data_IF_754829813518
#
_entry.id   IF_754829813518
#
_cell.length_a   1.000
_cell.length_b   1.000
_cell.length_c   1.000
_cell.angle_alpha   90.00
_cell.angle_beta   90.00
_cell.angle_gamma   90.00
#
_symmetry.space_group_name_H-M   'P 1'
#
loop_
_entity.id
_entity.type
_entity.pdbx_description
1 polymer ?
#
# COMPACT_ATOMS: atom_id res chain seq x y z
N UNK A 1 -21.76 10.09 -0.26
CA UNK A 1 -21.13 9.46 0.48
C UNK A 1 -21.44 8.09 0.72
N UNK A 2 -20.77 7.33 1.08
CA UNK A 2 -20.43 5.49 1.03
C UNK A 2 -21.82 4.69 1.03
N UNK A 3 -23.35 5.73 1.79
CA UNK A 3 -24.40 4.85 1.66
C UNK A 3 -25.25 4.88 0.39
N UNK A 4 -24.36 5.81 -0.70
CA UNK A 4 -25.27 5.83 -2.22
C UNK A 4 -25.03 5.08 -3.48
N UNK A 5 -23.43 4.38 -3.13
CA UNK A 5 -23.07 3.04 -3.70
C UNK A 5 -23.59 2.27 -2.83
N UNK A 6 -23.61 2.04 -1.71
CA UNK A 6 -24.23 0.98 -0.75
C UNK A 6 -25.54 1.31 -0.48
N UNK A 7 -26.78 1.90 -0.96
CA UNK A 7 -27.85 2.94 -1.24
C UNK A 7 -28.18 1.84 -2.80
N UNK A 8 -27.37 2.09 -3.79
CA UNK A 8 -28.04 1.54 -4.93
C UNK A 8 -27.33 0.29 -5.32
N UNK A 9 -26.66 -0.28 -4.67
CA UNK A 9 -25.85 -1.77 -4.37
C UNK A 9 -27.29 -2.19 -3.51
N UNK A 10 -27.64 -2.05 -2.69
CA UNK A 10 -28.36 -2.35 -1.59
C UNK A 10 -29.78 -2.27 -1.89
N UNK A 11 -29.89 -1.12 -2.84
CA UNK A 11 -31.49 -1.38 -3.21
C UNK A 11 -31.57 -2.11 -4.20
N UNK A 12 -30.53 -2.83 -4.78
CA UNK A 12 -30.06 -3.96 -5.74
C UNK A 12 -29.61 -5.31 -4.92
N UNK A 13 -29.78 -5.17 -3.40
CA UNK A 13 -29.13 -6.35 -2.47
C UNK A 13 -27.72 -6.83 -3.02
N UNK A 14 -26.87 -5.95 -3.22
CA UNK A 14 -25.53 -5.93 -3.39
C UNK A 14 -24.49 -5.65 -2.43
N UNK A 15 -23.97 -6.10 -1.92
CA UNK A 15 -22.48 -6.23 -1.32
C UNK A 15 -21.59 -5.94 -2.61
N UNK A 16 -21.30 -4.41 -1.99
CA UNK A 16 -19.87 -3.61 -2.87
C UNK A 16 -18.99 -5.05 -3.10
N UNK A 17 -19.23 -5.88 -4.11
CA UNK A 17 -18.01 -7.28 -4.44
C UNK A 17 -18.44 -7.32 -5.57
N UNK A 18 -17.27 -7.22 -6.85
CA UNK A 18 -16.83 -7.14 -7.69
C UNK A 18 -17.30 -8.16 -8.73
N UNK A 19 -17.79 -7.83 -10.56
CA UNK A 19 -18.20 -7.95 -11.03
C UNK A 19 -17.54 -9.30 -12.25
N UNK A 20 -17.57 -10.55 -12.28
CA UNK A 20 -17.11 -11.49 -13.28
C UNK A 20 -18.28 -11.59 -14.38
N UNK A 21 -18.02 -11.07 -15.44
CA UNK A 21 -18.93 -11.10 -16.37
C UNK A 21 -18.89 -12.64 -17.74
N UNK A 22 -19.38 -13.45 -17.09
CA UNK A 22 -19.54 -14.99 -17.85
C UNK A 22 -20.68 -14.65 -18.97
N UNK A 23 -20.17 -14.53 -20.36
CA UNK A 23 -21.23 -14.56 -21.60
C UNK A 23 -21.70 -15.92 -21.75
N UNK A 24 -23.02 -16.22 -21.42
CA UNK A 24 -23.37 -17.40 -21.70
C UNK A 24 -23.07 -18.04 -22.90
N UNK A 25 -21.98 -18.63 -23.45
CA UNK A 25 -21.78 -19.51 -24.49
C UNK A 25 -20.30 -20.79 -23.92
N UNK A 26 -20.45 -21.31 -23.59
CA UNK A 26 -19.83 -23.09 -23.21
C UNK A 26 -20.29 -23.28 -21.89
N UNK A 27 -20.64 -24.21 -21.63
CA UNK A 27 -20.73 -25.27 -20.38
C UNK A 27 -19.58 -26.01 -20.52
N UNK A 28 -18.27 -25.26 -19.56
CA UNK A 28 -16.95 -25.61 -19.05
C UNK A 28 -17.16 -25.70 -17.83
N UNK A 29 -17.47 -26.80 -16.80
CA UNK A 29 -17.34 -27.04 -15.47
C UNK A 29 -16.17 -27.34 -15.33
N UNK A 30 -15.18 -26.21 -14.99
CA UNK A 30 -13.65 -26.09 -14.35
C UNK A 30 -14.16 -26.58 -12.48
N UNK A 31 -13.88 -27.63 -12.42
CA UNK A 31 -13.50 -28.21 -10.56
C UNK A 31 -12.44 -27.02 -10.30
N UNK A 32 -12.47 -26.92 -9.12
CA UNK A 32 -11.91 -25.97 -8.63
C UNK A 32 -10.50 -26.55 -8.17
N UNK A 33 -9.46 -26.61 -8.75
CA UNK A 33 -8.13 -26.87 -8.58
C UNK A 33 -7.63 -26.90 -7.48
N UNK A 34 -7.27 -27.83 -6.50
CA UNK A 34 -6.78 -27.81 -5.28
C UNK A 34 -5.44 -27.37 -5.76
N UNK A 35 -5.00 -25.59 -5.64
CA UNK A 35 -3.67 -25.40 -6.04
C UNK A 35 -2.83 -25.57 -4.86
N UNK A 36 -1.88 -26.95 -5.07
CA UNK A 36 -0.82 -26.64 -4.23
C UNK A 36 0.05 -25.44 -4.64
N UNK A 37 0.77 -24.62 -3.51
CA UNK A 37 2.01 -23.74 -3.93
C UNK A 37 2.55 -24.31 -4.82
N UNK A 38 3.18 -23.63 -5.56
CA UNK A 38 4.35 -23.85 -6.77
C UNK A 38 5.61 -22.85 -6.29
N UNK A 39 6.37 -23.93 -5.27
CA UNK A 39 8.05 -23.06 -5.20
C UNK A 39 8.28 -22.98 -6.27
N UNK A 40 8.46 -21.89 -6.94
CA UNK A 40 9.55 -21.36 -8.19
C UNK A 40 8.65 -19.88 -8.73
N UNK A 41 7.54 -19.52 -8.38
CA UNK A 41 6.55 -18.40 -9.12
C UNK A 41 7.66 -17.28 -8.62
N UNK A 42 8.49 -16.78 -6.94
CA UNK A 42 8.93 -15.44 -6.84
C UNK A 42 10.07 -14.78 -7.60
N UNK A 43 10.74 -16.31 -8.46
CA UNK A 43 11.75 -15.66 -9.17
C UNK A 43 11.34 -14.29 -10.94
N UNK A 44 10.04 -15.12 -10.86
CA UNK A 44 9.19 -14.65 -12.20
C UNK A 44 8.88 -13.06 -12.44
N UNK A 45 8.25 -12.31 -10.85
CA UNK A 45 7.95 -11.42 -10.68
C UNK A 45 8.89 -10.39 -10.33
N UNK A 46 9.94 -10.55 -10.21
CA UNK A 46 10.83 -9.43 -9.88
C UNK A 46 12.30 -9.87 -10.52
N UNK A 47 12.15 -9.51 -12.22
CA UNK A 47 13.27 -9.90 -13.31
C UNK A 47 14.37 -8.64 -12.82
N UNK A 48 15.64 -8.95 -13.53
CA UNK A 48 16.52 -7.95 -13.48
C UNK A 48 16.22 -6.11 -14.26
N UNK A 49 15.02 -6.61 -14.86
CA UNK A 49 14.87 -5.19 -15.63
C UNK A 49 13.90 -4.72 -14.87
N UNK A 50 12.81 -5.21 -13.90
CA UNK A 50 12.56 -4.95 -12.65
C UNK A 50 12.87 -4.15 -11.78
N UNK A 51 14.15 -4.46 -11.36
CA UNK A 51 14.78 -4.38 -10.22
C UNK A 51 15.49 -3.16 -10.94
N UNK A 52 16.18 -2.54 -11.96
CA UNK A 52 16.75 -1.55 -12.88
C UNK A 52 15.35 -0.58 -12.77
N UNK A 53 14.37 -0.68 -12.76
CA UNK A 53 13.01 0.29 -12.83
C UNK A 53 13.37 0.96 -11.66
N UNK A 54 13.13 -0.13 -10.59
CA UNK A 54 13.00 0.69 -9.17
C UNK A 54 14.07 1.69 -8.86
N UNK A 55 15.47 0.64 -9.13
CA UNK A 55 16.66 1.96 -9.10
C UNK A 55 16.62 3.55 -9.27
N UNK A 56 15.85 3.56 -10.70
CA UNK A 56 15.91 4.62 -11.41
C UNK A 56 14.59 5.38 -10.68
N UNK A 57 13.54 4.61 -10.04
CA UNK A 57 12.40 5.39 -9.10
C UNK A 57 13.17 5.59 -7.93
N UNK A 58 14.69 4.57 -7.31
CA UNK A 58 14.79 5.82 -5.79
C UNK A 58 15.50 6.57 -6.12
N UNK A 59 16.32 7.02 -7.38
CA UNK A 59 16.83 8.51 -8.08
C UNK A 59 15.99 9.63 -7.98
N UNK A 60 14.80 9.04 -8.43
CA UNK A 60 13.83 10.11 -8.44
C UNK A 60 12.91 10.52 -6.67
N UNK A 61 12.78 9.40 -6.25
CA UNK A 61 12.19 9.84 -4.71
C UNK A 61 13.42 10.55 -4.03
N UNK A 62 14.65 9.99 -3.81
CA UNK A 62 15.79 10.95 -3.26
C UNK A 62 15.71 12.27 -3.69
N UNK A 63 15.33 12.41 -5.01
CA UNK A 63 15.42 14.38 -5.27
C UNK A 63 13.98 15.04 -4.71
N UNK A 64 12.87 14.06 -4.52
CA UNK A 64 11.46 14.64 -4.22
C UNK A 64 11.66 15.11 -2.83
N UNK A 65 11.92 14.16 -1.91
CA UNK A 65 12.06 14.28 -0.67
C UNK A 65 13.37 15.14 0.08
N UNK A 66 14.09 15.73 -0.66
CA UNK A 66 15.08 16.82 -0.57
C UNK A 66 14.49 18.33 -0.95
N UNK A 67 13.60 18.38 -1.78
CA UNK A 67 13.04 18.89 -1.79
C UNK A 67 11.57 19.77 -1.07
N UNK A 68 10.89 18.37 -0.26
CA UNK A 68 9.75 18.82 0.73
C UNK A 68 10.10 18.93 2.39
N UNK A 69 11.84 18.55 2.37
CA UNK A 69 12.06 18.41 3.97
C UNK A 69 12.42 19.79 4.65
N UNK A 70 11.59 20.89 4.41
CA UNK A 70 11.64 22.36 5.18
C UNK A 70 10.35 22.34 5.75
N UNK A 71 10.26 21.45 6.97
CA UNK A 71 9.35 21.42 7.81
C UNK A 71 9.86 20.88 9.25
N UNK A 72 9.85 21.98 10.00
CA UNK A 72 9.88 21.89 11.53
C UNK A 72 9.48 20.71 12.72
N UNK A 73 10.61 19.41 12.62
CA UNK A 73 10.10 18.49 13.93
C UNK A 73 11.69 17.94 14.13
N UNK A 74 12.67 19.26 14.50
CA UNK A 74 14.14 18.51 15.39
C UNK A 74 13.83 18.07 16.77
N UNK A 75 13.59 16.37 16.47
CA UNK A 75 13.72 15.65 18.12
C UNK A 75 14.94 14.71 17.94
N UNK A 76 15.85 15.30 19.31
CA UNK A 76 17.28 14.84 19.00
C UNK A 76 16.85 13.57 20.16
N UNK A 77 17.29 12.73 19.68
CA UNK A 77 17.87 11.21 20.16
C UNK A 77 18.75 10.95 19.66
N UNK A 78 19.47 10.84 20.94
CA UNK A 78 20.96 9.97 20.63
C UNK A 78 21.12 8.62 20.56
N UNK A 79 21.87 8.92 19.42
CA UNK A 79 22.21 7.17 18.90
C UNK A 79 22.45 7.22 17.57
N UNK A 80 22.30 7.99 15.81
CA UNK A 80 22.37 7.98 14.80
C UNK A 80 23.20 8.64 14.15
N UNK A 81 23.32 8.40 12.80
CA UNK A 81 24.90 8.82 12.34
C UNK A 81 23.97 10.20 12.01
N UNK A 82 24.80 11.22 12.61
CA UNK A 82 24.34 12.67 12.11
C UNK A 82 25.40 13.13 10.50
N UNK A 83 24.01 13.11 10.20
CA UNK A 83 24.74 13.80 8.93
C UNK A 83 24.63 15.11 8.68
N UNK A 84 25.96 15.81 7.99
CA UNK A 84 26.16 17.36 8.27
C UNK A 84 25.03 18.05 7.43
N UNK A 85 24.39 18.91 8.04
CA UNK A 85 23.41 19.89 7.24
C UNK A 85 23.87 21.27 7.01
N UNK A 86 24.53 22.01 7.57
CA UNK A 86 24.31 23.51 7.51
C UNK A 86 25.18 24.10 9.08
N UNK A 87 25.34 24.96 9.14
CA UNK A 87 26.20 25.93 9.69
C UNK A 87 25.00 27.02 10.53
N UNK A 88 25.11 27.17 11.48
CA UNK A 88 24.36 28.21 12.32
C UNK A 88 25.11 29.27 13.16
N UNK A 89 25.07 30.08 13.35
CA UNK A 89 25.84 31.42 14.37
C UNK A 89 25.59 30.58 15.82
N UNK A 90 26.92 30.50 16.44
CA UNK A 90 26.84 30.57 17.88
C UNK A 90 25.85 30.96 18.61
N UNK A 91 25.12 30.49 19.69
CA UNK A 91 24.84 30.79 20.39
C UNK A 91 25.05 30.45 22.32
N UNK A 92 25.32 31.53 23.36
CA UNK A 92 25.74 31.05 24.67
C UNK A 92 24.85 29.66 24.84
N UNK A 93 25.06 29.06 25.43
CA UNK A 93 24.82 27.74 25.80
C UNK A 93 24.98 26.54 24.93
N UNK A 94 25.85 26.54 23.70
CA UNK A 94 25.86 25.83 22.52
C UNK A 94 26.94 24.56 22.99
N UNK A 95 26.93 23.70 22.47
CA UNK A 95 28.46 22.65 22.63
C UNK A 95 29.28 23.13 21.97
N UNK A 96 30.40 23.21 22.43
CA UNK A 96 31.39 23.94 22.03
C UNK A 96 31.87 22.60 20.92
N UNK A 97 31.82 21.49 21.37
CA UNK A 97 32.30 20.08 20.53
C UNK A 97 32.02 20.19 18.79
N UNK A 98 30.68 21.09 18.89
CA UNK A 98 30.25 20.97 17.67
C UNK A 98 30.67 22.52 16.86
N UNK A 99 31.19 22.95 17.53
CA UNK A 99 32.16 24.75 16.97
C UNK A 99 33.20 24.12 15.63
N UNK A 100 33.27 24.95 14.48
CA UNK A 100 33.92 24.46 13.62
C UNK A 100 35.39 24.89 14.18
N UNK A 101 36.04 25.10 14.47
CA UNK A 101 37.45 25.57 14.86
C UNK A 101 38.11 26.15 13.25
N UNK A 102 37.78 25.24 12.33
CA UNK A 102 38.69 25.81 11.32
C UNK A 102 38.11 27.20 10.34
N UNK A 103 37.03 27.23 10.75
CA UNK A 103 35.89 28.08 10.26
C UNK A 103 36.35 29.49 10.82
N UNK A 104 36.21 29.15 12.50
CA UNK A 104 36.31 30.18 12.98
C UNK A 104 38.43 31.56 13.29
N UNK A 105 38.90 30.24 12.65
CA UNK A 105 40.55 30.68 12.41
C UNK A 105 40.39 31.29 11.28
N UNK A 106 39.62 30.85 10.10
CA UNK A 106 39.64 31.65 8.91
C UNK A 106 38.68 33.60 8.97
N UNK A 107 37.26 33.24 9.32
CA UNK A 107 37.09 34.21 9.23
C UNK A 107 36.00 34.81 10.49
N UNK A 108 37.06 34.60 11.16
CA UNK A 108 36.21 35.02 13.08
C UNK A 108 35.01 34.79 13.63
N UNK A 109 34.37 33.98 13.12
CA UNK A 109 33.02 33.70 13.29
C UNK A 109 32.93 32.30 14.29
N UNK A 110 32.23 32.51 14.78
CA UNK A 110 31.84 31.50 15.69
C UNK A 110 30.66 30.23 15.23
N UNK A 111 30.92 29.33 14.67
CA UNK A 111 29.75 28.44 13.67
C UNK A 111 29.84 27.21 14.31
N UNK A 112 28.33 26.71 14.42
CA UNK A 112 27.99 25.68 14.95
C UNK A 112 28.05 24.49 14.07
N UNK A 113 28.03 23.31 13.71
CA UNK A 113 27.40 22.23 12.71
C UNK A 113 26.42 21.76 13.24
N UNK A 114 25.30 22.32 12.55
CA UNK A 114 24.05 21.59 12.47
C UNK A 114 24.18 20.31 11.54
N UNK A 115 23.48 19.10 12.43
CA UNK A 115 23.29 18.38 12.03
C UNK A 115 22.06 17.71 12.06
N UNK A 116 21.51 17.18 10.98
CA UNK A 116 20.78 16.54 10.44
C UNK A 116 20.49 14.59 10.94
N UNK A 117 19.52 14.06 12.10
CA UNK A 117 19.68 12.77 12.54
C UNK A 117 18.58 12.20 11.08
N UNK A 118 19.40 11.29 10.25
CA UNK A 118 18.48 10.54 9.77
C UNK A 118 17.68 9.43 10.67
N UNK A 119 16.48 10.27 10.70
CA UNK A 119 15.85 9.27 11.19
C UNK A 119 15.47 7.74 10.46
N UNK A 120 15.45 6.78 10.63
CA UNK A 120 15.02 5.45 10.48
C UNK A 120 13.31 5.44 10.83
N UNK A 121 12.65 5.46 9.54
CA UNK A 121 10.90 5.03 9.42
C UNK A 121 11.09 3.82 9.22
N UNK A 122 9.66 3.44 10.30
CA UNK A 122 8.96 2.28 9.85
C UNK A 122 8.09 2.38 8.68
N UNK A 123 8.71 1.36 7.70
CA UNK A 123 7.56 1.25 6.76
C UNK A 123 6.75 -0.07 7.06
N UNK A 124 5.57 0.00 6.82
CA UNK A 124 4.73 -1.43 6.83
C UNK A 124 3.88 -1.30 5.77
N UNK A 125 4.05 -2.55 4.96
CA UNK A 125 3.12 -3.18 3.53
C UNK A 125 2.14 -3.40 4.27
N UNK A 126 0.57 -2.97 4.13
CA UNK A 126 -0.16 -4.12 4.13
C UNK A 126 -1.35 -4.17 3.14
N UNK A 127 -1.40 -5.63 2.44
CA UNK A 127 -1.48 -5.87 1.28
C UNK A 127 -3.01 -6.64 1.30
N UNK A 128 -3.75 -6.19 0.28
CA UNK A 128 -5.18 -7.29 0.40
C UNK A 128 -4.63 -8.34 -0.53
N UNK A 129 -5.62 -9.75 0.15
CA UNK A 129 -5.38 -10.66 -0.69
C UNK A 129 -6.63 -11.68 -0.61
N UNK A 130 -7.66 -10.58 -0.59
CA UNK A 130 -9.11 -10.91 -1.13
C UNK A 130 -9.23 -11.85 -2.33
N UNK A 131 -10.04 -12.20 -2.66
CA UNK A 131 -10.54 -12.59 -3.82
C UNK A 131 -10.55 -12.12 -4.92
N UNK A 132 -10.94 -10.99 -4.67
CA UNK A 132 -11.44 -9.61 -5.29
C UNK A 132 -9.81 -9.07 -6.08
N UNK A 133 -9.05 -9.10 -4.98
CA UNK A 133 -7.65 -8.97 -5.91
C UNK A 133 -6.84 -10.05 -6.59
N UNK A 134 -7.29 -11.31 -7.04
CA UNK A 134 -7.24 -11.97 -7.96
C UNK A 134 -7.65 -11.75 -9.41
N UNK A 135 -9.21 -10.76 -9.42
CA UNK A 135 -9.46 -10.68 -10.88
C UNK A 135 -8.43 -9.89 -11.80
N UNK A 136 -8.92 -9.71 -12.70
CA UNK A 136 -8.30 -8.67 -14.19
C UNK A 136 -7.44 -9.66 -14.72
N UNK A 137 -6.65 -9.21 -15.66
CA UNK A 137 -5.52 -9.48 -16.40
C UNK A 137 -4.54 -8.44 -16.89
N UNK A 138 -3.38 -8.61 -16.39
CA UNK A 138 -3.03 -9.18 -15.21
C UNK A 138 -3.65 -9.13 -13.87
N UNK A 139 -4.38 -9.96 -13.43
CA UNK A 139 -4.39 -10.02 -11.79
C UNK A 139 -4.02 -9.00 -11.13
N UNK A 140 -5.03 -8.23 -10.08
CA UNK A 140 -4.44 -6.70 -9.37
C UNK A 140 -3.62 -7.35 -8.66
N UNK A 141 -3.66 -8.59 -7.52
CA UNK A 141 -2.48 -9.03 -6.99
C UNK A 141 -1.09 -8.78 -7.40
N UNK A 142 -1.06 -8.79 -9.17
CA UNK A 142 0.53 -9.09 -9.52
C UNK A 142 0.77 -7.82 -9.44
N UNK A 143 -0.33 -6.72 -9.99
CA UNK A 143 0.73 -5.12 -9.61
C UNK A 143 0.60 -4.66 -8.01
N UNK A 144 -0.49 -5.27 -7.08
CA UNK A 144 -0.07 -5.17 -5.98
C UNK A 144 1.28 -5.40 -5.77
N UNK A 145 1.87 -6.54 -5.91
CA UNK A 145 3.05 -7.43 -5.71
C UNK A 145 4.41 -6.10 -6.16
N UNK A 146 3.90 -5.93 -7.45
CA UNK A 146 5.29 -5.03 -8.21
C UNK A 146 5.28 -4.00 -7.24
N UNK A 147 4.17 -3.04 -7.51
CA UNK A 147 3.77 -1.86 -6.56
C UNK A 147 5.19 -1.66 -4.99
N UNK A 148 4.16 -2.88 -4.06
CA UNK A 148 4.47 -3.14 -2.87
C UNK A 148 6.12 -3.42 -2.74
N UNK A 149 6.70 -4.47 -3.47
CA UNK A 149 8.29 -4.55 -3.92
C UNK A 149 9.00 -3.38 -4.16
N UNK A 150 8.25 -2.77 -5.15
CA UNK A 150 9.11 -1.19 -5.46
C UNK A 150 9.46 -0.07 -4.17
N UNK A 151 7.72 0.31 -3.59
CA UNK A 151 8.42 0.86 -2.32
C UNK A 151 8.85 0.28 -1.15
N UNK A 152 8.93 -1.30 -0.90
CA UNK A 152 9.71 -1.74 -0.30
C UNK A 152 10.80 -1.64 -0.01
N UNK A 153 11.49 -1.81 -1.45
CA UNK A 153 13.16 -1.58 -1.30
C UNK A 153 13.70 -0.39 -1.98
N UNK A 154 12.47 0.64 -2.02
CA UNK A 154 13.16 2.10 -1.71
C UNK A 154 13.46 1.80 -0.74
N UNK A 155 12.23 2.08 0.13
CA UNK A 155 12.70 1.84 1.77
C UNK A 155 13.84 1.46 2.74
N UNK A 156 14.16 0.04 2.20
CA UNK A 156 15.19 -0.41 2.60
C UNK A 156 16.84 0.05 2.25
N UNK A 157 16.51 0.75 1.01
CA UNK A 157 17.94 1.45 0.21
C UNK A 157 18.02 2.64 0.60
N UNK A 158 17.03 3.15 1.43
CA UNK A 158 17.11 4.70 2.37
C UNK A 158 17.73 4.04 3.97
N UNK A 159 17.85 3.30 4.22
CA UNK A 159 18.07 2.15 5.35
C UNK A 159 16.92 2.40 6.70
N UNK A 160 15.62 2.49 6.23
CA UNK A 160 14.26 2.32 6.78
C UNK A 160 14.19 0.91 6.87
N UNK A 161 13.70 0.70 8.26
CA UNK A 161 12.70 -0.86 8.41
C UNK A 161 11.54 -1.14 7.60
N UNK A 162 11.43 -1.98 7.11
CA UNK A 162 10.54 -2.43 6.45
C UNK A 162 9.91 -3.60 7.37
N UNK A 163 8.37 -3.97 7.23
CA UNK A 163 7.63 -5.29 7.86
C UNK A 163 6.59 -4.90 7.08
N UNK A 164 5.16 -5.90 7.24
CA UNK A 164 3.96 -6.09 6.67
C UNK A 164 3.39 -7.01 6.90
N UNK A 165 2.67 -7.58 6.57
CA UNK A 165 1.41 -8.30 6.53
C UNK A 165 0.44 -7.99 5.39
N UNK A 166 -0.10 -9.02 5.06
CA UNK A 166 -0.99 -9.68 4.04
C UNK A 166 -2.43 -9.55 5.17
N UNK A 167 -3.68 -9.40 4.38
CA UNK A 167 -4.81 -9.65 4.73
C UNK A 167 -5.98 -9.93 3.73
N UNK A 168 -7.15 -10.27 4.27
CA UNK A 168 -8.83 -10.89 3.96
C UNK A 168 -9.20 -10.61 4.95
N UNK A 169 -9.95 -11.84 5.42
CA UNK A 169 -10.54 -11.71 6.62
C UNK A 169 -9.75 -11.43 7.67
N UNK A 170 -9.13 -11.78 7.58
CA UNK A 170 -8.01 -11.70 8.56
C UNK A 170 -6.70 -11.24 8.32
N UNK A 171 -5.62 -10.87 9.22
CA UNK A 171 -4.48 -10.63 9.20
C UNK A 171 -3.48 -11.62 8.83
N UNK A 172 -2.43 -12.17 7.92
CA UNK A 172 -1.86 -13.44 7.24
C UNK A 172 -0.67 -12.64 7.38
N UNK A 173 0.19 -13.97 7.21
CA UNK A 173 1.60 -14.04 6.88
C UNK A 173 2.36 -12.85 7.15
N UNK A 174 3.04 -12.27 8.32
CA UNK A 174 3.72 -11.19 8.93
C UNK A 174 4.85 -11.12 8.45
N UNK A 175 5.10 -10.15 7.71
CA UNK A 175 6.74 -10.18 7.64
C UNK A 175 7.19 -9.19 8.32
N UNK A 176 8.49 -9.37 9.24
CA UNK A 176 8.62 -8.86 10.53
C UNK A 176 9.17 -7.81 10.25
N UNK A 177 9.41 -6.63 10.15
CA UNK A 177 10.28 -5.09 11.06
C UNK A 177 11.83 -5.60 10.73
N UNK A 178 12.71 -5.39 9.62
CA UNK A 178 13.69 -5.55 9.47
C UNK A 178 14.53 -4.38 8.19
N UNK A 179 15.76 -4.14 8.25
CA UNK A 179 16.88 -3.49 7.65
C UNK A 179 17.80 -4.49 7.23
N UNK A 180 18.25 -3.77 5.51
CA UNK A 180 19.32 -4.43 4.48
C UNK A 180 18.75 -5.34 4.24
N UNK A 181 20.07 -6.07 3.52
CA UNK A 181 19.79 -6.64 2.30
C UNK A 181 19.15 -8.22 2.81
N UNK A 182 19.35 -8.58 3.71
CA UNK A 182 18.65 -10.23 4.38
C UNK A 182 16.90 -9.73 4.16
N UNK A 183 17.03 -8.47 4.15
CA UNK A 183 15.20 -7.89 4.57
C UNK A 183 14.60 -7.75 3.32
N UNK A 184 15.70 -7.48 2.04
CA UNK A 184 14.99 -7.33 0.65
C UNK A 184 14.52 -8.56 0.00
N UNK A 185 15.51 -10.12 0.16
CA UNK A 185 15.37 -10.94 0.04
C UNK A 185 14.26 -11.60 0.32
N UNK A 186 14.01 -11.37 2.09
CA UNK A 186 12.32 -11.55 2.37
C UNK A 186 10.83 -11.17 2.11
N UNK A 187 11.28 -9.48 1.91
CA UNK A 187 10.31 -9.08 1.22
C UNK A 187 9.93 -9.61 -0.05
N UNK A 188 10.58 -10.30 -0.95
CA UNK A 188 10.37 -10.44 -1.96
C UNK A 188 9.66 -11.82 -2.07
N UNK A 189 10.27 -12.80 -0.94
CA UNK A 189 9.76 -14.15 -0.79
C UNK A 189 8.41 -14.08 -0.38
N UNK A 190 8.01 -13.21 0.48
CA UNK A 190 7.12 -12.52 1.45
C UNK A 190 5.88 -12.44 -0.07
N UNK A 191 5.78 -11.13 -1.02
CA UNK A 191 5.24 -10.87 -1.76
C UNK A 191 4.95 -12.35 -2.94
N UNK A 192 6.55 -12.83 -3.29
CA UNK A 192 5.72 -14.02 -3.78
C UNK A 192 5.56 -15.24 -3.26
N UNK A 193 5.07 -15.26 -2.44
CA UNK A 193 4.43 -16.66 -1.34
C UNK A 193 2.67 -15.72 -1.08
N UNK A 194 2.24 -14.42 -1.56
CA UNK A 194 1.14 -14.04 -1.23
C UNK A 194 -0.03 -15.07 -2.39
N UNK A 195 -1.41 -15.24 -1.62
CA UNK A 195 -1.77 -16.09 -2.40
C UNK A 195 -3.58 -15.12 -2.14
N UNK A 196 -4.19 -15.02 -3.03
CA UNK A 196 -5.56 -14.61 -2.99
C UNK A 196 -6.75 -15.82 -1.99
N UNK A 197 -7.66 -15.14 -1.42
CA UNK A 197 -8.71 -16.28 -0.91
C UNK A 197 -9.38 -15.42 0.34
N UNK A 198 -10.29 -15.79 0.23
CA UNK A 198 -11.53 -15.32 1.19
C UNK A 198 -12.49 -13.91 0.65
N UNK A 199 -12.99 -13.27 1.50
CA UNK A 199 -13.73 -11.94 1.14
C UNK A 199 -12.49 -11.17 2.30
N UNK A 200 -13.00 -9.91 2.02
CA UNK A 200 -12.40 -9.09 3.15
C UNK A 200 -12.67 -8.11 4.22
N UNK A 201 -12.51 -7.72 5.33
CA UNK A 201 -12.30 -7.31 6.69
C UNK A 201 -10.78 -6.44 7.03
N UNK A 202 -11.20 -5.28 6.47
CA UNK A 202 -10.31 -4.55 6.91
C UNK A 202 -9.92 -3.56 7.99
N UNK A 203 -11.29 -3.47 8.45
CA UNK A 203 -11.10 -2.96 10.15
C UNK A 203 -10.45 -4.18 11.34
N UNK A 204 -11.23 -5.56 11.37
CA UNK A 204 -10.57 -6.18 11.66
C UNK A 204 -8.97 -7.00 11.29
N UNK A 205 -8.58 -6.67 10.38
CA UNK A 205 -7.18 -7.04 9.90
C UNK A 205 -6.60 -5.63 10.44
N UNK A 206 -7.06 -4.54 10.48
CA UNK A 206 -6.23 -2.96 11.18
C UNK A 206 -6.26 -3.48 12.61
N UNK A 207 -7.07 -3.66 13.61
CA UNK A 207 -7.02 -4.13 14.79
C UNK A 207 -5.92 -5.01 15.08
N UNK A 208 -5.82 -6.23 14.25
CA UNK A 208 -4.76 -7.16 14.77
C UNK A 208 -3.53 -6.55 14.27
N UNK A 209 -3.45 -5.98 13.49
CA UNK A 209 -1.92 -5.40 13.10
C UNK A 209 -1.14 -4.30 13.71
N UNK A 210 -2.22 -3.60 14.01
CA UNK A 210 -1.73 -2.67 15.29
C UNK A 210 -1.30 -2.77 16.75
N UNK A 211 -2.16 -4.50 17.04
CA UNK A 211 -2.01 -5.38 17.80
C UNK A 211 -0.09 -6.07 17.57
N UNK A 212 -0.11 -6.17 16.45
CA UNK A 212 1.24 -7.25 16.04
C UNK A 212 2.29 -5.97 15.78
N UNK A 213 2.19 -4.49 15.67
CA UNK A 213 3.11 -3.75 15.01
C UNK A 213 2.47 -2.51 15.55
N UNK A 214 2.97 -2.33 17.09
CA UNK A 214 2.59 -1.34 18.22
C UNK A 214 3.62 0.03 17.81
N UNK A 215 4.48 0.09 17.13
CA UNK A 215 5.22 1.08 16.71
C UNK A 215 5.08 1.99 15.45
N UNK A 216 4.86 3.07 15.82
CA UNK A 216 4.64 4.37 14.81
C UNK A 216 5.07 3.71 13.33
N UNK A 217 4.43 4.66 12.20
CA UNK A 217 5.15 4.76 11.28
C UNK A 217 4.77 4.43 10.15
N UNK A 218 5.27 4.80 8.64
CA UNK A 218 4.23 4.39 7.42
C UNK A 218 3.59 3.37 7.33
N UNK A 219 2.32 3.62 7.14
CA UNK A 219 1.30 1.98 6.88
C UNK A 219 0.87 2.53 5.24
N UNK A 220 1.45 1.79 4.35
CA UNK A 220 1.52 1.67 3.12
C UNK A 220 0.10 0.35 2.87
N UNK A 221 -1.03 0.89 2.77
CA UNK A 221 -2.25 0.38 2.47
C UNK A 221 -2.24 -0.29 0.89
N UNK A 222 -2.40 -1.57 0.34
CA UNK A 222 -2.43 -1.67 -1.15
C UNK A 222 -3.83 -2.66 -1.15
N UNK A 223 -4.92 -2.02 -1.95
CA UNK A 223 -5.63 -2.65 -1.73
C UNK A 223 -7.16 -2.15 -3.07
N UNK A 224 -8.12 -3.14 -3.57
CA UNK A 224 -9.03 -2.31 -3.89
C UNK A 224 -9.89 -1.42 -3.79
N UNK A 225 -10.05 -1.50 -1.46
CA UNK A 225 -11.15 -0.96 -0.44
C UNK A 225 -12.60 -1.42 -0.93
N UNK A 226 -12.59 -2.18 -1.64
CA UNK A 226 -13.90 -3.03 -1.82
C UNK A 226 -14.47 -3.35 -0.91
N UNK A 227 -14.42 -3.24 0.72
CA UNK A 227 -14.54 -3.68 1.65
C UNK A 227 -16.03 -3.59 1.96
N UNK A 228 -17.10 -4.12 2.47
CA UNK A 228 -18.73 -3.97 2.94
C UNK A 228 -18.48 -3.45 4.01
N UNK A 229 -17.69 -3.19 4.79
CA UNK A 229 -17.87 -2.91 6.44
C UNK A 229 -17.09 -1.52 6.07
N UNK A 230 -17.14 -1.86 5.22
CA UNK A 230 -16.18 0.72 4.75
C UNK A 230 -14.93 0.45 5.27
N UNK A 231 -13.63 1.24 4.33
CA UNK A 231 -12.30 1.38 4.93
C UNK A 231 -12.63 2.13 5.99
N UNK A 232 -13.18 3.48 5.57
CA UNK A 232 -12.98 4.88 6.47
C UNK A 232 -12.61 4.67 8.31
N UNK A 233 -13.42 3.60 8.89
CA UNK A 233 -13.13 3.40 9.99
C UNK A 233 -11.83 2.29 10.19
N UNK A 234 -11.42 1.61 9.45
CA UNK A 234 -10.09 0.99 9.59
C UNK A 234 -8.90 1.76 9.86
N UNK A 235 -8.86 3.01 8.55
CA UNK A 235 -7.75 4.04 8.65
C UNK A 235 -8.05 4.94 9.73
N UNK A 236 -8.71 5.49 10.02
CA UNK A 236 -9.25 6.17 11.07
C UNK A 236 -8.19 5.66 12.40
N UNK A 237 -8.55 4.09 12.48
CA UNK A 237 -7.64 3.49 13.49
C UNK A 237 -6.61 3.31 13.75
N UNK A 238 -6.04 3.52 12.11
CA UNK A 238 -4.27 3.28 12.13
C UNK A 238 -4.07 4.71 12.46
N UNK A 239 -4.64 6.44 11.84
CA UNK A 239 -4.27 7.16 12.28
C UNK A 239 -4.77 7.88 13.89
N UNK A 240 -5.07 7.15 14.49
CA UNK A 240 -5.52 7.00 16.03
C UNK A 240 -4.47 6.65 16.94
N UNK A 241 -3.55 5.65 16.22
CA UNK A 241 -2.32 5.04 17.09
C UNK A 241 -1.07 5.69 16.05
N UNK A 242 -1.16 6.83 15.51
CA UNK A 242 0.08 7.75 15.27
C UNK A 242 0.87 7.04 13.73
N UNK A 243 -0.27 6.05 13.19
CA UNK A 243 0.81 5.96 11.87
C UNK A 243 0.01 6.76 10.54
N UNK A 244 1.43 7.54 10.16
CA UNK A 244 1.09 8.36 8.47
C UNK A 244 0.42 7.35 7.67
N UNK A 245 -0.35 7.17 6.59
CA UNK A 245 -1.03 6.39 6.46
C UNK A 245 -1.05 6.93 4.37
N UNK A 246 -0.22 5.88 3.99
CA UNK A 246 -0.29 5.79 2.39
C UNK A 246 -1.00 5.07 1.53
N UNK A 247 -2.56 4.84 0.93
CA UNK A 247 -3.30 3.97 0.74
C UNK A 247 -3.02 3.78 -1.49
N UNK A 248 -2.71 2.52 -1.53
CA UNK A 248 -2.96 2.43 -2.59
C UNK A 248 -3.70 1.80 -3.36
N UNK A 249 -4.87 2.68 -4.09
CA UNK A 249 -5.59 2.15 -4.98
C UNK A 249 -5.43 1.36 -5.72
N UNK A 250 -5.95 0.11 -5.92
CA UNK A 250 -5.74 -0.94 -7.67
C UNK A 250 -7.26 -0.96 -7.87
N UNK A 251 -7.32 -0.70 -9.28
CA UNK A 251 -8.86 -1.09 -9.79
C UNK A 251 -8.38 -1.40 -11.06
N UNK A 252 -9.20 -2.15 -11.66
CA UNK A 252 -9.35 -3.05 -13.07
C UNK A 252 -9.88 -2.26 -13.79
N UNK A 253 -9.33 -1.83 -15.03
CA UNK A 253 -10.08 -1.41 -16.15
C UNK A 253 -11.71 -1.83 -16.77
N UNK A 254 -11.44 -3.34 -16.52
CA UNK A 254 -12.96 -3.71 -16.50
C UNK A 254 -14.56 -3.39 -15.33
N UNK A 255 -13.49 -3.08 -14.40
CA UNK A 255 -14.28 -2.66 -12.93
C UNK A 255 -14.89 -1.19 -13.54
N UNK A 256 -13.46 -0.28 -13.74
CA UNK A 256 -14.18 1.29 -14.20
C UNK A 256 -14.91 0.98 -15.42
N UNK A 257 -15.03 0.65 -16.54
CA UNK A 257 -15.67 0.55 -17.57
C UNK A 257 -16.14 -0.86 -18.41
N UNK A 258 -17.13 -1.29 -17.63
CA UNK A 258 -17.75 -2.59 -18.55
C UNK A 258 -18.31 -2.66 -19.66
N UNK A 259 -17.35 -3.68 -20.20
CA UNK A 259 -17.47 -3.85 -21.54
C UNK A 259 -18.98 -4.34 -22.08
N UNK A 260 -19.46 -5.50 -21.14
CA UNK A 260 -20.41 -5.99 -21.80
C UNK A 260 -21.83 -5.58 -21.96
N UNK A 261 -22.75 -5.82 -22.54
CA UNK A 261 -24.12 -5.18 -22.66
C UNK A 261 -24.99 -6.69 -22.78
N UNK A 262 -26.20 -6.26 -23.07
CA UNK A 262 -27.47 -7.71 -22.94
C UNK A 262 -27.94 -8.25 -21.49
N UNK A 263 -28.51 -9.28 -21.30
CA UNK A 263 -28.43 -10.53 -20.33
C UNK A 263 -26.97 -10.57 -20.01
N UNK A 264 -26.67 -10.42 -18.70
CA UNK A 264 -25.83 -10.76 -17.96
C UNK A 264 -26.00 -11.61 -16.57
N UNK A 265 -24.67 -12.40 -16.23
CA UNK A 265 -25.01 -13.10 -15.03
C UNK A 265 -23.92 -12.28 -13.80
N UNK A 266 -24.50 -11.49 -13.19
CA UNK A 266 -23.25 -11.14 -12.11
C UNK A 266 -22.74 -12.09 -11.11
N UNK A 267 -22.00 -12.47 -10.56
CA UNK A 267 -21.28 -13.05 -9.70
C UNK A 267 -20.36 -12.32 -8.37
N UNK A 268 -20.84 -12.47 -7.37
CA UNK A 268 -20.44 -12.01 -6.13
C UNK A 268 -18.71 -13.16 -5.89
N UNK A 269 -18.06 -12.07 -6.29
CA UNK A 269 -16.53 -13.08 -6.36
C UNK A 269 -16.36 -13.83 -4.80
N UNK A 270 -16.40 -12.89 -3.73
CA UNK A 270 -16.15 -13.19 -2.31
C UNK A 270 -17.84 -14.32 -1.62
N UNK A 271 -19.37 -13.84 -1.53
CA UNK A 271 -20.06 -14.00 -1.57
C UNK A 271 -20.48 -15.79 -2.27
N UNK A 272 -19.96 -15.26 -3.80
CA UNK A 272 -20.85 -17.11 -4.38
C UNK A 272 -21.91 -16.51 -5.11
N UNK A 273 -22.77 -15.29 -4.88
CA UNK A 273 -24.29 -14.79 -5.43
C UNK A 273 -24.40 -14.81 -6.67
N UNK A 274 -25.53 -15.17 -7.51
CA UNK A 274 -25.53 -14.89 -8.40
C UNK A 274 -26.85 -14.26 -8.63
N UNK A 275 -26.52 -12.79 -9.45
CA UNK A 275 -27.44 -12.50 -9.87
C UNK A 275 -27.45 -12.27 -11.84
N UNK A 276 -28.84 -12.98 -12.46
CA UNK A 276 -29.27 -11.82 -13.84
C UNK A 276 -29.94 -10.36 -13.62
N UNK A 277 -29.09 -9.59 -14.44
CA UNK A 277 -29.74 -8.42 -15.22
C UNK A 277 -29.20 -8.26 -16.41
N UNK A 278 -30.10 -7.29 -16.86
CA UNK A 278 -30.08 -6.76 -18.29
C UNK A 278 -29.03 -5.22 -17.79
N UNK A 279 -28.12 -5.39 -18.59
CA UNK A 279 -27.35 -4.70 -18.52
C UNK A 279 -27.20 -3.83 -20.02
N UNK A 280 -28.00 -2.27 -19.74
CA UNK A 280 -27.87 -1.39 -20.54
C UNK A 280 -26.91 -0.36 -20.32
N UNK A 281 -27.26 0.75 -21.08
CA UNK A 281 -26.53 1.75 -21.48
C UNK A 281 -26.52 2.94 -20.36
N UNK A 282 -28.00 2.77 -19.86
CA UNK A 282 -28.13 3.99 -18.46
C UNK A 282 -27.80 3.37 -17.40
N UNK A 283 -28.04 2.07 -17.09
CA UNK A 283 -27.13 1.00 -15.59
C UNK A 283 -25.92 1.53 -15.88
N UNK A 284 -25.21 1.52 -16.99
CA UNK A 284 -23.43 1.67 -17.28
C UNK A 284 -23.20 3.21 -16.86
N UNK A 285 -23.89 4.16 -17.38
CA UNK A 285 -23.23 5.38 -16.79
C UNK A 285 -23.80 5.59 -15.38
N UNK A 286 -24.45 5.13 -14.62
CA UNK A 286 -25.15 4.93 -13.31
C UNK A 286 -23.57 4.34 -12.27
N UNK A 287 -23.57 3.33 -13.16
CA UNK A 287 -22.42 2.97 -12.21
C UNK A 287 -21.38 3.54 -12.59
N UNK A 288 -21.06 3.89 -13.03
CA UNK A 288 -19.98 4.96 -13.90
C UNK A 288 -19.90 6.52 -12.90
N UNK A 289 -20.95 6.35 -12.78
CA UNK A 289 -21.10 7.93 -11.56
C UNK A 289 -20.92 7.29 -10.49
N UNK A 290 -21.71 6.70 -9.98
CA UNK A 290 -21.21 5.99 -8.53
C UNK A 290 -19.94 5.64 -8.11
N UNK A 291 -18.82 4.45 -8.80
CA UNK A 291 -17.71 4.26 -9.15
C UNK A 291 -17.19 6.42 -8.82
N UNK A 292 -17.59 6.85 -9.87
CA UNK A 292 -16.45 8.32 -9.89
C UNK A 292 -16.46 8.91 -8.64
N UNK A 293 -17.86 8.67 -7.63
CA UNK A 293 -18.12 8.95 -6.40
C UNK A 293 -17.42 8.82 -5.93
N UNK A 294 -17.30 7.15 -5.38
CA UNK A 294 -16.51 6.79 -4.64
C UNK A 294 -14.84 6.98 -4.56
N UNK A 295 -14.34 6.71 -5.74
CA UNK A 295 -12.77 7.34 -6.15
C UNK A 295 -12.72 8.76 -5.28
N UNK A 296 -13.31 9.48 -5.58
CA UNK A 296 -13.68 11.06 -5.27
C UNK A 296 -13.97 11.01 -3.56
N UNK A 297 -14.08 10.27 -3.10
CA UNK A 297 -14.32 9.62 -1.69
C UNK A 297 -13.04 9.34 -0.79
N UNK A 298 -12.24 9.06 -1.99
CA UNK A 298 -10.58 8.26 -1.43
C UNK A 298 -9.85 9.53 -1.58
N UNK A 299 -10.04 10.02 -2.43
CA UNK A 299 -8.90 11.25 -2.64
C UNK A 299 -9.21 12.50 -1.64
#
# INVERSE_FOLDING_TARGET
SCASIQGLLSSMQFSTRLFSTHTAKEQNIIQPAQAAAPEGRAETFFDAEFLKKIERLRLVAKRLSWAGAKGEHAVSRKGFSLEFSDYRNYQPGDDLRYVDWNIYRRLERLLVKVFTAEEEMNIYLLIDTSRSMAQGSPAKIDYARRVAAALGYIGLKNLDRVGGASFAIALHTPLTLGRGRKQILRLFNFLGGLSCSGATDLRLSVRSFCRLFPQAGLVIVVSDLFDPAGWRAALQELAIKKHQILVVHIIDEQESSPSASGDITLCDVEGGHERKIFLDAELVRRYQQELRRYLDEIE
#
